data_IF_178886517773
#
_entry.id   IF_178886517773
#
_cell.length_a   1.000
_cell.length_b   1.000
_cell.length_c   1.000
_cell.angle_alpha   90.00
_cell.angle_beta   90.00
_cell.angle_gamma   90.00
#
_symmetry.space_group_name_H-M   'P 1'
#
loop_
_entity.id
_entity.type
_entity.pdbx_description
1 polymer ?
#
# COMPACT_ATOMS: atom_id res chain seq x y z
N UNK A 1 -22.68 27.55 20.90
CA UNK A 1 -21.24 27.18 21.30
C UNK A 1 -20.57 25.88 21.50
N UNK A 2 -19.66 25.30 20.54
CA UNK A 2 -19.33 24.44 20.15
C UNK A 2 -17.86 24.21 19.87
N UNK A 3 -17.19 23.59 21.05
CA UNK A 3 -15.62 23.84 21.57
C UNK A 3 -15.19 22.66 20.47
N UNK A 4 -14.32 23.32 20.01
CA UNK A 4 -13.45 22.41 18.50
C UNK A 4 -12.24 21.77 19.58
N UNK A 5 -12.44 20.53 20.19
CA UNK A 5 -11.30 20.42 20.88
C UNK A 5 -10.23 19.41 19.54
N UNK A 6 -9.56 20.04 19.24
CA UNK A 6 -7.92 19.83 18.44
C UNK A 6 -8.54 18.31 18.27
N UNK A 7 -8.73 18.14 17.07
CA UNK A 7 -8.01 16.78 16.37
C UNK A 7 -8.01 16.68 14.72
N UNK A 8 -6.56 16.85 14.67
CA UNK A 8 -6.26 17.15 13.48
C UNK A 8 -6.64 15.69 12.55
N UNK A 9 -7.96 15.93 11.73
CA UNK A 9 -8.43 14.86 10.57
C UNK A 9 -8.82 16.13 9.58
N UNK A 10 -7.88 15.10 8.42
CA UNK A 10 -8.75 15.02 7.19
C UNK A 10 -9.85 14.81 7.11
N UNK A 11 -10.90 15.45 6.67
CA UNK A 11 -12.08 15.22 6.02
C UNK A 11 -11.86 15.04 4.73
N UNK A 12 -12.42 14.67 3.98
CA UNK A 12 -12.49 14.14 2.43
C UNK A 12 -13.73 13.28 2.23
N UNK A 13 -14.39 13.69 1.27
CA UNK A 13 -16.12 12.93 0.76
C UNK A 13 -15.04 12.58 -1.26
N UNK A 14 -15.65 11.49 -1.45
CA UNK A 14 -15.39 10.62 -2.53
C UNK A 14 -16.43 10.17 -2.64
N UNK A 15 -17.12 10.50 -4.02
CA UNK A 15 -18.20 9.98 -4.97
C UNK A 15 -17.41 8.72 -5.69
N UNK A 16 -18.39 7.61 -5.72
CA UNK A 16 -18.20 6.25 -6.32
C UNK A 16 -19.69 5.86 -6.82
N UNK A 17 -19.59 4.83 -7.46
CA UNK A 17 -20.66 3.65 -7.13
C UNK A 17 -20.68 3.29 -6.40
N UNK A 18 -21.81 1.58 -6.32
CA UNK A 18 -21.93 1.03 -5.41
C UNK A 18 -20.16 0.53 -5.11
N UNK A 19 -19.98 0.20 -3.85
CA UNK A 19 -18.25 -0.78 -3.83
C UNK A 19 -18.57 -2.11 -2.98
N UNK A 20 -20.15 -2.58 -2.68
CA UNK A 20 -20.17 -3.58 -2.51
C UNK A 20 -19.50 -3.33 -0.87
N UNK A 21 -19.62 -5.10 -0.41
CA UNK A 21 -18.87 -4.81 0.99
C UNK A 21 -17.22 -4.62 0.88
N UNK A 22 -17.03 -3.23 1.62
CA UNK A 22 -15.58 -2.77 1.37
C UNK A 22 -14.89 -3.70 2.79
N UNK A 23 -13.51 -4.45 2.05
CA UNK A 23 -12.45 -5.46 3.22
C UNK A 23 -11.68 -4.78 3.38
N UNK A 24 -11.04 -3.72 2.76
CA UNK A 24 -9.85 -3.37 2.34
C UNK A 24 -9.56 -1.92 1.93
N UNK A 25 -8.66 -1.41 2.20
CA UNK A 25 -8.14 0.31 1.85
C UNK A 25 -6.67 -0.34 1.10
N UNK A 26 -6.16 0.51 -0.39
CA UNK A 26 -4.48 0.88 -0.71
C UNK A 26 -4.65 2.05 -0.05
N UNK A 27 -3.43 1.97 0.20
CA UNK A 27 -2.95 3.48 0.48
C UNK A 27 -1.78 3.49 -0.59
N UNK A 28 -1.36 4.87 -1.14
CA UNK A 28 -0.26 5.20 -2.37
C UNK A 28 0.53 6.44 -1.58
N UNK A 29 1.98 6.79 -1.77
CA UNK A 29 2.41 8.13 -1.86
C UNK A 29 3.29 8.11 -2.45
N UNK A 30 3.64 9.09 -3.14
CA UNK A 30 4.49 9.55 -4.10
C UNK A 30 6.24 9.91 -3.55
N UNK A 31 6.92 9.03 -4.01
CA UNK A 31 8.22 9.43 -4.05
C UNK A 31 8.39 11.00 -3.88
N UNK A 32 8.83 11.72 -2.70
CA UNK A 32 9.00 13.01 -3.09
C UNK A 32 10.05 13.31 -2.42
N UNK A 33 11.27 14.16 -3.05
CA UNK A 33 12.64 14.24 -2.84
C UNK A 33 12.58 15.01 -1.58
N UNK A 34 13.45 14.78 -0.31
CA UNK A 34 13.56 15.31 0.89
C UNK A 34 12.34 14.94 1.80
N UNK A 35 11.19 14.53 1.46
CA UNK A 35 9.90 13.97 2.26
C UNK A 35 10.66 12.62 2.49
N UNK A 36 10.34 12.32 4.39
CA UNK A 36 10.63 11.05 4.96
C UNK A 36 9.63 10.62 5.32
N UNK A 37 8.89 10.53 4.36
CA UNK A 37 7.64 9.86 4.56
C UNK A 37 6.20 10.08 5.54
N UNK A 38 5.16 9.78 5.23
CA UNK A 38 4.30 9.88 5.95
C UNK A 38 3.61 9.03 6.71
N UNK A 39 3.24 9.38 8.25
CA UNK A 39 3.02 8.15 9.37
C UNK A 39 1.74 8.31 9.90
N UNK A 40 0.86 7.31 9.01
CA UNK A 40 -0.42 7.20 8.59
C UNK A 40 -1.20 6.51 10.49
N UNK A 41 -1.81 7.15 11.12
CA UNK A 41 -2.19 6.81 11.97
C UNK A 41 -3.17 5.51 12.00
N UNK A 42 -4.24 5.78 11.25
CA UNK A 42 -5.84 5.33 11.03
C UNK A 42 -6.57 5.78 10.08
N UNK A 43 -7.49 5.09 9.36
CA UNK A 43 -8.19 5.75 8.68
C UNK A 43 -10.00 5.36 8.87
N UNK A 44 -10.73 6.24 9.05
CA UNK A 44 -12.32 6.02 9.39
C UNK A 44 -12.98 6.31 7.73
N UNK A 45 -14.12 5.21 7.65
CA UNK A 45 -14.61 5.58 6.27
C UNK A 45 -16.35 5.27 6.77
N UNK A 46 -17.18 6.17 6.88
CA UNK A 46 -18.58 6.40 6.46
C UNK A 46 -19.36 6.35 5.12
N UNK A 47 -19.90 5.42 5.13
CA UNK A 47 -20.84 5.28 4.13
C UNK A 47 -21.83 5.92 4.21
N UNK A 48 -21.89 7.02 3.31
CA UNK A 48 -23.12 7.86 3.99
C UNK A 48 -24.17 7.96 4.44
N UNK A 49 -24.68 7.08 2.72
CA UNK A 49 -26.34 6.32 2.63
C UNK A 49 -26.92 5.02 3.66
N UNK A 50 -25.87 4.09 4.34
CA UNK A 50 -26.16 3.16 4.82
C UNK A 50 -25.82 3.71 6.39
N UNK A 51 -25.25 4.36 6.87
CA UNK A 51 -24.39 4.98 7.85
C UNK A 51 -23.39 4.16 8.46
N UNK A 52 -22.57 2.93 7.53
CA UNK A 52 -21.95 1.98 7.94
C UNK A 52 -20.73 2.77 8.02
N UNK A 53 -20.15 2.54 9.29
CA UNK A 53 -18.87 2.89 9.74
C UNK A 53 -17.66 1.45 9.34
N UNK A 54 -16.46 1.68 9.22
CA UNK A 54 -15.29 1.32 8.85
C UNK A 54 -14.00 1.85 9.09
N UNK A 55 -13.57 0.88 10.03
CA UNK A 55 -12.06 1.27 10.61
C UNK A 55 -10.85 0.62 9.65
N UNK A 56 -9.73 1.11 9.59
CA UNK A 56 -8.47 0.63 9.16
C UNK A 56 -7.56 0.95 10.03
N UNK A 57 -7.24 0.40 11.35
CA UNK A 57 -5.52 0.51 11.40
C UNK A 57 -4.59 0.48 10.89
N UNK A 58 -3.57 1.86 10.66
CA UNK A 58 -2.33 1.47 9.96
C UNK A 58 -0.73 1.57 10.85
N UNK A 59 -1.01 2.70 11.76
CA UNK A 59 -0.21 2.57 12.44
C UNK A 59 1.64 2.40 11.54
N UNK A 60 1.61 3.04 10.59
CA UNK A 60 2.58 2.69 10.20
C UNK A 60 3.28 3.86 9.09
N UNK A 61 4.77 3.67 8.77
CA UNK A 61 5.35 4.66 7.74
C UNK A 61 5.22 4.60 6.56
N UNK A 62 4.47 5.75 5.52
CA UNK A 62 4.69 5.19 4.31
C UNK A 62 5.80 6.27 3.70
N UNK A 63 7.13 5.22 3.78
CA UNK A 63 8.58 6.30 3.51
C UNK A 63 9.22 4.78 2.64
N UNK A 64 9.75 5.68 1.96
CA UNK A 64 11.46 4.74 1.62
C UNK A 64 12.18 4.59 2.55
N UNK A 65 12.40 5.39 3.58
CA UNK A 65 14.01 5.47 4.57
C UNK A 65 13.49 5.01 6.24
N UNK A 66 11.92 4.80 5.92
CA UNK A 66 12.19 4.34 7.67
C UNK A 66 11.14 3.05 7.32
N UNK A 67 11.25 1.96 8.68
CA UNK A 67 10.46 0.90 8.44
C UNK A 67 10.76 -0.58 7.49
N UNK A 68 9.71 -0.73 6.86
CA UNK A 68 9.99 -1.78 5.44
C UNK A 68 10.08 -0.80 4.16
N UNK A 69 10.29 0.45 4.15
CA UNK A 69 10.52 1.53 3.07
C UNK A 69 9.36 0.82 2.07
N UNK A 70 8.70 1.19 2.10
CA UNK A 70 6.69 0.99 1.37
C UNK A 70 6.00 2.21 1.19
N UNK A 71 5.79 2.71 -0.08
CA UNK A 71 5.17 3.70 -0.22
C UNK A 71 3.87 3.26 -0.49
N UNK A 72 3.30 2.27 -0.71
CA UNK A 72 2.41 1.12 -0.98
C UNK A 72 1.93 0.51 -0.15
N UNK A 73 0.57 0.38 0.49
CA UNK A 73 0.25 -0.13 2.10
C UNK A 73 -1.10 -0.75 1.92
N UNK A 74 -1.85 -2.09 2.27
CA UNK A 74 -3.12 -2.43 2.25
C UNK A 74 -3.50 -2.48 3.19
N UNK A 75 -4.23 -2.01 4.14
CA UNK A 75 -5.28 -2.21 5.03
C UNK A 75 -6.86 -3.14 5.29
N UNK A 76 -6.53 -3.90 6.05
CA UNK A 76 -8.03 -4.47 5.76
C UNK A 76 -9.07 -3.72 6.46
N UNK A 77 -9.95 -3.75 6.56
CA UNK A 77 -11.29 -4.05 7.52
C UNK A 77 -11.46 -4.16 8.24
N UNK A 78 -11.25 -3.32 9.53
CA UNK A 78 -11.89 -4.01 10.84
C UNK A 78 -13.52 -3.77 11.30
N UNK A 79 -13.91 -4.96 11.68
CA UNK A 79 -15.42 -4.98 11.67
C UNK A 79 -15.41 -5.74 13.43
N UNK A 80 -16.28 -5.40 13.91
CA UNK A 80 -16.49 -5.51 15.25
C UNK A 80 -17.20 -6.86 15.14
N UNK A 81 -16.21 -7.68 16.39
CA UNK A 81 -16.69 -9.24 15.65
C UNK A 81 -16.30 -10.47 15.49
N UNK A 82 -15.65 -9.90 13.41
CA UNK A 82 -14.98 -10.31 13.01
C UNK A 82 -13.34 -10.54 12.78
N UNK A 83 -13.03 -11.60 12.34
CA UNK A 83 -11.71 -11.23 12.04
C UNK A 83 -11.09 -11.04 10.88
N UNK A 84 -10.02 -9.88 11.36
CA UNK A 84 -9.69 -8.87 10.07
C UNK A 84 -8.87 -9.87 9.02
N UNK A 85 -9.13 -9.53 7.67
CA UNK A 85 -8.12 -9.96 6.79
C UNK A 85 -6.94 -10.58 7.05
N UNK A 86 -5.88 -11.71 6.66
CA UNK A 86 -5.06 -11.53 6.78
C UNK A 86 -3.91 -10.68 5.32
N UNK A 87 -3.05 -9.57 5.98
CA UNK A 87 -1.95 -8.95 4.54
C UNK A 87 -0.71 -9.94 4.91
N UNK A 88 -0.71 -10.16 3.22
CA UNK A 88 0.06 -11.33 3.27
C UNK A 88 2.12 -10.62 2.48
N UNK A 89 2.91 -10.99 3.02
CA UNK A 89 4.27 -10.60 2.17
C UNK A 89 4.77 -11.84 1.52
N UNK A 90 4.61 -11.22 0.40
CA UNK A 90 5.22 -12.53 -0.84
C UNK A 90 6.75 -11.81 -1.41
N UNK A 91 7.93 -12.84 -1.48
CA UNK A 91 8.73 -12.90 -2.26
C UNK A 91 8.76 -13.06 -3.29
N UNK A 92 9.48 -12.45 -4.43
CA UNK A 92 9.33 -12.17 -5.47
C UNK A 92 10.53 -12.85 -6.12
N UNK A 93 10.99 -13.94 -6.51
CA UNK A 93 12.53 -14.00 -7.58
C UNK A 93 12.19 -13.63 -9.11
N UNK A 94 13.28 -12.90 -9.03
CA UNK A 94 13.09 -12.10 -10.97
C UNK A 94 14.49 -12.81 -11.80
N UNK A 95 14.08 -13.48 -12.35
CA UNK A 95 15.03 -13.67 -13.06
C UNK A 95 15.30 -13.22 -14.16
N UNK A 96 16.42 -12.61 -14.36
CA UNK A 96 17.08 -12.24 -15.90
C UNK A 96 17.74 -13.32 -17.00
N UNK A 97 17.57 -13.54 -18.23
CA UNK A 97 18.43 -14.23 -19.02
C UNK A 97 19.96 -14.01 -19.15
N UNK A 98 20.56 -14.80 -19.97
CA UNK A 98 21.89 -14.47 -20.20
C UNK A 98 22.30 -14.01 -21.27
N UNK A 99 21.06 -13.42 -22.16
CA UNK A 99 21.36 -12.89 -24.00
C UNK A 99 21.76 -12.12 -23.13
N UNK A 100 23.15 -11.08 -24.07
CA UNK A 100 23.49 -9.36 -24.74
C UNK A 100 22.57 -8.62 -24.05
N UNK A 101 22.45 -7.45 -23.24
CA UNK A 101 21.29 -6.63 -23.19
C UNK A 101 20.29 -6.75 -23.08
N UNK A 102 19.64 -8.09 -22.14
CA UNK A 102 18.84 -8.62 -21.08
C UNK A 102 18.83 -8.02 -19.80
N UNK A 103 19.56 -6.84 -19.46
CA UNK A 103 19.26 -6.30 -18.21
C UNK A 103 18.66 -5.37 -18.53
N UNK A 104 18.12 -4.19 -17.32
CA UNK A 104 17.50 -3.09 -17.38
C UNK A 104 18.35 -2.21 -15.95
N UNK A 105 17.98 -0.74 -16.40
CA UNK A 105 18.19 0.31 -15.43
C UNK A 105 16.53 0.91 -15.39
N UNK A 106 15.66 0.73 -15.88
CA UNK A 106 14.47 0.88 -15.76
C UNK A 106 13.87 0.67 -13.93
N UNK A 107 13.05 1.46 -14.03
CA UNK A 107 11.72 0.89 -12.90
C UNK A 107 10.59 -0.53 -12.92
N UNK A 108 11.18 -1.13 -12.42
CA UNK A 108 10.36 -2.31 -12.48
C UNK A 108 8.94 -2.20 -11.47
N UNK A 109 8.09 -2.73 -11.89
CA UNK A 109 6.84 -3.01 -11.53
C UNK A 109 6.12 -4.42 -11.49
N UNK A 110 5.08 -4.38 -10.31
CA UNK A 110 4.03 -5.75 -10.39
C UNK A 110 2.81 -5.65 -9.74
N UNK A 111 2.11 -6.45 -10.03
CA UNK A 111 0.86 -6.24 -10.24
C UNK A 111 0.28 -7.76 -9.99
N UNK A 112 0.09 -8.28 -8.80
CA UNK A 112 -0.64 -9.54 -8.43
C UNK A 112 -1.85 -9.49 -8.14
N UNK A 113 -2.65 -10.43 -9.06
CA UNK A 113 -4.30 -10.49 -9.15
C UNK A 113 -4.67 -11.47 -8.14
N UNK A 114 -5.65 -11.83 -7.59
CA UNK A 114 -6.40 -12.51 -7.24
C UNK A 114 -7.65 -12.62 -6.58
N UNK A 115 -8.39 -13.71 -5.46
CA UNK A 115 -9.72 -13.58 -5.76
C UNK A 115 -10.37 -12.64 -5.06
N UNK A 116 -9.67 -11.68 -4.38
CA UNK A 116 -9.89 -10.59 -3.87
C UNK A 116 -9.28 -9.07 -4.33
N UNK A 117 -9.30 -9.17 -5.96
CA UNK A 117 -8.74 -7.91 -6.41
C UNK A 117 -7.33 -8.44 -6.60
N UNK A 118 -6.96 -7.34 -7.04
CA UNK A 118 -5.28 -6.90 -7.39
C UNK A 118 -4.62 -6.38 -5.84
N UNK A 119 -2.81 -6.54 -6.33
CA UNK A 119 -1.86 -5.53 -4.98
C UNK A 119 -1.99 -4.19 -5.78
N UNK A 120 -2.19 -3.72 -6.76
CA UNK A 120 -1.29 -2.65 -7.49
C UNK A 120 -0.19 -2.51 -7.75
N UNK A 121 -0.26 -1.43 -8.40
CA UNK A 121 1.31 -0.96 -8.77
C UNK A 121 2.45 -1.40 -7.51
N UNK A 122 3.25 -2.29 -7.58
CA UNK A 122 4.46 -3.05 -6.69
C UNK A 122 5.88 -2.46 -7.16
N UNK A 123 6.46 -1.30 -7.09
CA UNK A 123 7.54 -1.09 -7.33
C UNK A 123 9.05 -2.12 -7.23
N UNK A 124 9.63 -2.82 -7.17
CA UNK A 124 10.44 -3.45 -7.31
C UNK A 124 12.15 -2.82 -6.93
N UNK A 125 11.78 -2.11 -5.99
CA UNK A 125 12.69 -1.16 -5.03
C UNK A 125 13.65 -1.88 -4.28
N UNK A 126 13.05 -2.69 -3.01
CA UNK A 126 14.41 -3.04 -2.62
C UNK A 126 14.44 -4.72 -2.67
N UNK A 127 16.20 -5.07 -2.82
CA UNK A 127 16.29 -6.81 -2.96
C UNK A 127 16.85 -6.93 -1.96
N UNK A 128 16.98 -8.67 -1.93
CA UNK A 128 17.42 -9.60 -1.05
C UNK A 128 19.10 -10.04 -0.91
N UNK A 129 18.93 -9.81 -2.94
CA UNK A 129 20.24 -10.24 -3.15
C UNK A 129 21.01 -9.15 -3.31
N UNK A 130 22.52 -9.22 -3.28
CA UNK A 130 23.53 -8.57 -3.33
C UNK A 130 23.50 -8.11 -4.40
N UNK A 131 24.47 -6.58 -4.90
CA UNK A 131 24.53 -5.85 -6.03
C UNK A 131 23.23 -5.14 -6.72
N UNK A 132 23.47 -4.74 -8.05
CA UNK A 132 22.80 -4.33 -8.72
C UNK A 132 21.65 -4.73 -9.31
N UNK A 133 19.82 -4.66 -9.19
CA UNK A 133 18.55 -5.48 -9.59
C UNK A 133 19.07 -5.15 -11.09
N UNK A 134 18.21 -6.19 -11.51
CA UNK A 134 17.70 -6.53 -12.89
C UNK A 134 18.95 -6.87 -13.70
N UNK A 135 20.30 -7.23 -13.44
CA UNK A 135 21.70 -7.59 -14.30
C UNK A 135 21.27 -8.65 -14.76
N UNK A 136 21.87 -8.95 -15.93
CA UNK A 136 22.36 -10.16 -16.94
C UNK A 136 22.54 -11.12 -16.31
N UNK A 137 21.99 -12.55 -16.42
CA UNK A 137 22.65 -13.91 -14.87
C UNK A 137 22.20 -13.59 -13.93
N UNK A 138 21.22 -12.81 -13.48
CA UNK A 138 20.99 -12.24 -12.01
C UNK A 138 19.37 -12.93 -11.61
N UNK A 139 19.39 -13.24 -10.26
CA UNK A 139 18.24 -13.11 -9.53
C UNK A 139 17.80 -12.46 -8.36
#
# INVERSE_FOLDING_TARGET
ALTVLSSWWYLLQVETGDLGDVYKIRVSCDEVPGFEGWHLKSFHLEELQTKQNLNFDCKCWLSLNREDKELVKEFPAVIEDQKTLPVYKYVVSVHIGDRWGAETFANVYITLYGKRGDTGVRKLHTSLTKGRKFQRNKV
#
